data_IF_423700175732
#
_entry.id   IF_423700175732
#
_cell.length_a   1.000
_cell.length_b   1.000
_cell.length_c   1.000
_cell.angle_alpha   90.00
_cell.angle_beta   90.00
_cell.angle_gamma   90.00
#
_symmetry.space_group_name_H-M   'P 1'
#
loop_
_entity.id
_entity.type
_entity.pdbx_description
1 polymer ?
#
# COMPACT_ATOMS: atom_id res chain seq x y z
N UNK A 1 -0.29 -3.30 -10.25
CA UNK A 1 -0.92 -3.65 -8.65
C UNK A 1 -2.27 -2.66 -8.86
N UNK A 2 -1.95 -1.22 -7.89
CA UNK A 2 -3.05 -0.80 -7.52
C UNK A 2 -4.21 -0.21 -8.43
N UNK A 3 -3.89 -0.02 -9.55
CA UNK A 3 -5.16 -0.16 -10.69
C UNK A 3 -5.72 -1.38 -11.08
N UNK A 4 -5.39 -1.95 -10.84
CA UNK A 4 -5.66 -3.76 -11.05
C UNK A 4 -6.86 -3.77 -9.85
N UNK A 5 -6.49 -3.99 -8.62
CA UNK A 5 -7.25 -4.05 -6.87
C UNK A 5 -8.26 -2.91 -7.29
N UNK A 6 -7.92 -1.74 -7.85
CA UNK A 6 -8.95 -0.93 -8.04
C UNK A 6 -10.52 -1.19 -8.84
N UNK A 7 -9.69 -1.74 -9.99
CA UNK A 7 -10.73 -2.62 -11.25
C UNK A 7 -11.40 -3.60 -10.53
N UNK A 8 -10.70 -4.59 -9.74
CA UNK A 8 -11.54 -5.71 -8.82
C UNK A 8 -11.87 -5.05 -7.70
N UNK A 9 -13.06 -4.07 -7.42
CA UNK A 9 -13.60 -3.92 -6.32
C UNK A 9 -12.80 -3.38 -5.28
N UNK A 10 -11.10 -3.02 -5.07
CA UNK A 10 -10.74 -2.70 -3.69
C UNK A 10 -10.51 -1.63 -3.80
N UNK A 11 -10.97 -0.35 -2.09
CA UNK A 11 -10.50 0.84 -1.70
C UNK A 11 -8.73 0.46 -1.77
N UNK A 12 -7.95 0.84 -2.40
CA UNK A 12 -6.80 1.09 -2.16
C UNK A 12 -6.62 2.23 -0.91
N UNK A 13 -5.72 2.11 0.18
CA UNK A 13 -5.58 2.74 1.40
C UNK A 13 -4.16 2.79 1.85
N UNK A 14 -3.71 3.79 1.53
CA UNK A 14 -1.81 4.55 2.03
C UNK A 14 -1.64 4.90 3.10
N UNK A 15 -0.76 5.20 3.43
CA UNK A 15 -0.39 6.28 4.51
C UNK A 15 -0.26 7.61 4.01
N UNK A 16 -0.24 7.81 2.65
CA UNK A 16 -0.51 8.97 2.54
C UNK A 16 0.53 9.79 1.66
N UNK A 17 2.07 9.25 1.65
CA UNK A 17 3.42 9.95 1.53
C UNK A 17 3.17 9.59 0.16
N UNK A 18 4.88 10.19 0.01
CA UNK A 18 5.46 10.11 -1.24
C UNK A 18 6.07 8.23 -1.68
N UNK A 19 6.21 8.41 -2.77
CA UNK A 19 7.25 7.05 -3.24
C UNK A 19 5.81 6.10 -3.29
N UNK A 20 6.43 4.86 -3.09
CA UNK A 20 5.05 3.49 -2.82
C UNK A 20 3.45 3.89 -2.93
N UNK A 21 3.57 4.89 -1.40
CA UNK A 21 1.84 5.18 -1.42
C UNK A 21 1.51 6.07 -1.88
N UNK A 22 2.15 6.88 -2.78
CA UNK A 22 1.83 8.19 -4.28
C UNK A 22 1.86 7.19 -5.67
N UNK A 23 2.59 6.22 -6.26
CA UNK A 23 1.92 5.08 -6.97
C UNK A 23 1.23 4.75 -6.43
N UNK A 24 0.56 3.80 -5.38
CA UNK A 24 -0.31 3.57 -5.26
C UNK A 24 -1.79 4.46 -5.42
N UNK A 25 -1.79 5.76 -5.05
CA UNK A 25 -3.13 6.40 -5.32
C UNK A 25 -2.77 6.94 -6.42
N UNK A 26 -2.00 6.92 -7.19
CA UNK A 26 -2.15 7.44 -8.69
C UNK A 26 -2.41 6.18 -9.35
N UNK A 27 -2.12 4.70 -9.38
CA UNK A 27 -2.61 3.91 -9.65
C UNK A 27 -4.17 3.12 -9.82
N UNK A 28 -4.67 4.09 -8.47
CA UNK A 28 -6.17 3.83 -7.92
C UNK A 28 -7.05 4.83 -9.06
N UNK A 29 -6.09 6.67 -8.79
CA UNK A 29 -6.70 7.45 -9.47
C UNK A 29 -7.21 7.01 -10.97
N UNK A 30 -6.19 6.98 -11.70
CA UNK A 30 -6.60 6.36 -13.21
C UNK A 30 -6.82 5.11 -13.28
N UNK A 31 -7.52 4.17 -12.21
CA UNK A 31 -7.97 2.55 -12.41
C UNK A 31 -8.41 2.80 -14.08
N UNK A 32 -7.94 1.50 -14.72
CA UNK A 32 -8.75 1.73 -16.49
C UNK A 32 -8.15 2.51 -17.41
N UNK A 33 -7.12 3.39 -16.80
CA UNK A 33 -6.54 4.28 -18.00
C UNK A 33 -5.30 4.22 -18.02
N UNK A 34 -4.81 2.80 -18.94
CA UNK A 34 -3.80 2.79 -18.96
C UNK A 34 -2.60 3.79 -19.85
N UNK A 35 -3.30 4.14 -20.71
CA UNK A 35 -2.44 5.13 -21.34
C UNK A 35 -2.30 6.68 -20.61
N UNK A 36 -3.29 7.17 -20.16
CA UNK A 36 -3.45 8.10 -19.01
C UNK A 36 -2.42 8.17 -17.76
N UNK A 37 -1.96 6.59 -17.58
CA UNK A 37 -1.62 6.25 -16.12
C UNK A 37 -0.06 6.38 -16.87
N UNK A 38 0.61 5.90 -17.63
CA UNK A 38 2.19 6.14 -18.25
C UNK A 38 2.33 6.95 -18.64
N UNK A 39 1.13 8.23 -19.48
CA UNK A 39 1.94 9.79 -19.67
C UNK A 39 1.91 10.40 -17.87
N UNK A 40 1.08 10.03 -17.62
CA UNK A 40 1.03 10.59 -15.67
C UNK A 40 2.63 10.08 -15.33
N UNK A 41 3.05 8.83 -15.38
CA UNK A 41 4.08 7.81 -15.05
C UNK A 41 5.60 9.12 -15.59
N UNK A 42 5.43 9.26 -16.84
CA UNK A 42 6.34 10.15 -17.27
C UNK A 42 6.18 11.59 -17.10
N UNK A 43 5.60 11.84 -16.92
CA UNK A 43 5.52 13.44 -16.74
C UNK A 43 5.89 13.47 -14.52
N UNK A 44 6.07 12.75 -13.74
CA UNK A 44 6.63 12.94 -12.34
C UNK A 44 7.50 12.89 -12.52
N UNK A 45 7.92 11.67 -13.03
CA UNK A 45 9.81 11.42 -13.61
C UNK A 45 10.81 12.40 -13.54
N UNK A 46 9.68 14.00 -14.42
CA UNK A 46 10.18 15.39 -14.12
C UNK A 46 10.60 15.14 -13.02
N UNK A 47 10.38 15.13 -11.51
CA UNK A 47 10.59 15.47 -10.50
C UNK A 47 10.64 14.12 -9.27
N UNK A 48 11.28 13.01 -9.57
CA UNK A 48 11.16 11.68 -8.81
C UNK A 48 11.90 12.05 -7.17
N UNK A 49 12.16 12.59 -6.85
CA UNK A 49 12.20 12.61 -5.62
C UNK A 49 11.82 13.71 -4.70
N UNK A 50 10.89 13.35 -3.47
CA UNK A 50 10.48 14.43 -3.07
C UNK A 50 11.45 15.48 -1.69
N UNK A 51 12.63 14.44 -1.21
CA UNK A 51 13.52 14.98 -0.44
C UNK A 51 14.72 16.27 -1.15
N UNK A 52 14.23 17.54 -0.54
CA UNK A 52 14.88 18.69 -1.37
C UNK A 52 14.73 19.00 -2.68
N UNK A 53 13.37 18.71 -3.04
CA UNK A 53 12.48 19.29 -3.78
C UNK A 53 11.32 19.26 -4.12
N UNK A 54 11.02 19.25 -2.84
CA UNK A 54 9.15 19.51 -2.06
C UNK A 54 8.24 20.26 -3.38
N UNK A 55 8.87 21.33 -3.46
CA UNK A 55 8.32 22.44 -4.30
C UNK A 55 7.49 21.92 -5.36
N UNK A 56 9.12 21.50 -6.53
CA UNK A 56 8.76 20.71 -7.82
C UNK A 56 7.72 19.44 -7.99
N UNK A 57 7.77 18.75 -6.61
CA UNK A 57 6.83 17.46 -6.73
C UNK A 57 5.60 17.63 -6.12
N UNK A 58 5.39 18.74 -5.38
CA UNK A 58 3.76 19.20 -5.62
C UNK A 58 3.64 19.53 -6.58
N UNK A 59 4.23 20.48 -7.05
CA UNK A 59 3.52 21.36 -8.24
C UNK A 59 3.20 19.87 -9.84
N UNK A 60 4.64 19.27 -9.97
CA UNK A 60 4.32 18.33 -10.82
C UNK A 60 3.12 17.05 -10.77
N UNK A 61 2.94 16.66 -9.41
CA UNK A 61 1.96 16.04 -9.22
C UNK A 61 0.66 17.18 -9.53
N UNK A 62 0.59 18.15 -8.91
CA UNK A 62 -0.96 18.76 -8.94
C UNK A 62 -1.06 18.91 -10.91
N UNK A 63 0.21 19.37 -11.54
CA UNK A 63 -0.47 19.32 -12.99
C UNK A 63 -0.97 18.01 -13.29
N UNK A 64 -0.16 16.93 -13.15
CA UNK A 64 -0.91 15.75 -13.35
C UNK A 64 -1.96 15.56 -12.72
N UNK A 65 -2.62 15.75 -11.92
CA UNK A 65 -4.29 15.69 -11.53
C UNK A 65 -5.03 16.55 -11.90
N UNK A 66 -4.31 18.02 -12.03
CA UNK A 66 -5.24 18.88 -13.06
C UNK A 66 -5.86 17.91 -14.82
N UNK A 67 -4.60 17.34 -15.18
CA UNK A 67 -4.92 17.39 -16.42
C UNK A 67 -5.47 15.71 -16.66
N UNK A 68 -5.90 15.03 -15.38
CA UNK A 68 -6.49 13.46 -15.41
C UNK A 68 -7.66 13.56 -14.72
N UNK A 69 -8.72 12.76 -14.78
CA UNK A 69 -10.01 12.11 -14.34
C UNK A 69 -9.79 11.22 -13.38
N UNK A 70 -10.52 11.04 -12.24
CA UNK A 70 -10.37 10.10 -11.25
C UNK A 70 -11.14 9.07 -11.82
N UNK A 71 -11.38 7.70 -11.83
CA UNK A 71 -11.85 6.63 -11.87
C UNK A 71 -11.79 5.56 -10.85
N UNK A 72 -11.24 5.83 -10.00
CA UNK A 72 -11.32 4.87 -8.80
C UNK A 72 -11.10 5.97 -7.42
N UNK A 73 -11.36 5.03 -6.41
CA UNK A 73 -11.32 5.66 -5.15
C UNK A 73 -10.05 5.29 -4.59
N UNK A 74 -9.41 6.13 -3.58
CA UNK A 74 -8.23 5.76 -2.43
C UNK A 74 -7.95 6.73 -1.48
N UNK A 75 -7.82 6.18 -0.12
CA UNK A 75 -7.51 6.93 0.69
C UNK A 75 -6.05 7.05 1.21
N UNK A 76 -5.82 8.29 1.77
CA UNK A 76 -4.47 8.65 2.16
C UNK A 76 -4.73 8.71 4.26
N UNK A 77 -4.18 8.27 4.74
CA UNK A 77 -4.22 8.34 6.08
C UNK A 77 -2.72 9.01 6.54
N UNK A 78 -2.09 10.10 6.52
CA UNK A 78 -0.89 10.71 7.49
C UNK A 78 -0.99 10.61 8.10
N UNK A 79 0.71 11.30 8.64
CA UNK A 79 0.34 11.84 10.25
C UNK A 79 0.78 13.46 10.11
N UNK A 80 0.92 14.81 10.99
CA UNK A 80 1.24 15.68 10.99
C UNK A 80 2.30 15.89 11.54
N UNK A 81 3.47 14.66 12.39
CA UNK A 81 4.46 14.98 13.29
C UNK A 81 5.39 14.56 12.38
N UNK A 82 5.57 13.85 11.09
CA UNK A 82 6.92 13.10 10.61
C UNK A 82 7.24 14.60 9.39
N UNK A 83 6.74 15.84 9.99
CA UNK A 83 7.33 17.22 9.65
C UNK A 83 7.89 17.25 7.90
N UNK A 84 7.87 16.23 7.30
CA UNK A 84 8.91 16.17 5.62
C UNK A 84 8.14 15.38 4.89
N UNK A 85 6.46 15.48 5.11
CA UNK A 85 5.70 14.25 4.33
C UNK A 85 4.68 14.90 4.40
N UNK A 86 4.47 15.50 2.70
CA UNK A 86 2.88 16.14 2.35
C UNK A 86 2.36 14.63 2.06
N UNK A 87 1.21 15.40 1.85
CA UNK A 87 -0.17 14.40 1.57
C UNK A 87 -0.05 14.06 0.00
N UNK A 88 0.30 12.67 -1.01
CA UNK A 88 -0.02 12.99 -2.15
C UNK A 88 -1.08 13.51 -2.48
N UNK A 89 -1.26 14.11 -3.54
CA UNK A 89 -1.88 14.87 -4.09
C UNK A 89 -3.03 13.76 -5.43
N UNK A 90 -3.02 12.17 -4.87
CA UNK A 90 -3.91 11.51 -5.81
C UNK A 90 -4.81 10.99 -5.23
N UNK A 91 -4.69 11.10 -3.63
CA UNK A 91 -5.76 10.29 -2.59
C UNK A 91 -7.03 10.95 -2.95
N UNK A 92 -8.08 10.30 -3.26
CA UNK A 92 -9.73 10.81 -3.28
C UNK A 92 -10.14 11.19 -1.97
N UNK A 93 -9.26 10.76 -1.00
CA UNK A 93 -9.92 11.43 0.85
C UNK A 93 -8.35 11.15 1.18
N UNK A 94 -8.29 12.13 2.39
CA UNK A 94 -7.40 12.23 3.07
C UNK A 94 -7.98 12.36 5.05
N UNK A 95 -7.66 11.59 5.33
CA UNK A 95 -8.18 11.36 6.94
C UNK A 95 -6.68 11.54 7.32
N UNK A 96 -6.06 12.53 8.23
CA UNK A 96 -4.80 13.02 9.03
C UNK A 96 -4.93 13.05 9.90
N UNK A 97 -4.01 12.02 11.02
CA UNK A 97 -4.23 12.19 12.35
C UNK A 97 -2.53 12.76 13.18
N UNK A 98 -2.64 13.34 14.46
CA UNK A 98 -2.01 13.79 14.97
C UNK A 98 -0.65 13.08 15.64
N UNK A 99 -1.35 11.67 15.87
CA UNK A 99 -0.50 10.37 16.43
C UNK A 99 -0.27 9.48 15.37
N UNK A 100 0.71 8.70 15.48
CA UNK A 100 1.56 8.21 14.27
C UNK A 100 0.82 6.26 14.73
N UNK A 101 0.86 6.32 15.94
CA UNK A 101 0.46 5.09 16.49
C UNK A 101 -1.01 4.60 16.37
N UNK A 102 -1.67 6.00 16.65
CA UNK A 102 -3.30 5.49 16.28
C UNK A 102 -3.19 5.52 14.72
N UNK A 103 -2.66 6.17 14.11
CA UNK A 103 -2.58 6.57 12.22
C UNK A 103 -2.87 4.76 12.26
N UNK A 104 -1.10 4.16 12.27
CA UNK A 104 -0.77 2.70 11.68
C UNK A 104 -2.25 2.29 12.74
N UNK A 105 -2.43 2.03 13.74
CA UNK A 105 -3.97 1.05 14.16
C UNK A 105 -4.64 1.07 13.40
N UNK A 106 -5.60 2.59 12.83
CA UNK A 106 -6.54 2.50 12.06
C UNK A 106 -6.58 2.03 10.53
N UNK A 107 -5.25 2.35 9.74
CA UNK A 107 -4.93 1.67 8.68
C UNK A 107 -4.73 0.45 8.48
N UNK A 108 -4.36 -0.49 9.33
CA UNK A 108 -4.15 -1.68 9.38
C UNK A 108 -5.41 -2.26 9.90
N UNK A 109 -6.52 -1.73 10.65
CA UNK A 109 -7.55 -2.36 10.92
C UNK A 109 -8.25 -2.30 9.76
N UNK A 110 -8.37 -0.89 8.93
CA UNK A 110 -9.45 -1.05 7.82
C UNK A 110 -9.01 -2.14 6.81
N UNK A 111 -7.54 -2.02 6.35
CA UNK A 111 -6.72 -2.93 5.56
C UNK A 111 -7.34 -4.69 5.19
N UNK A 112 -8.49 -4.97 5.64
CA UNK A 112 -8.93 -6.38 6.38
C UNK A 112 -8.63 -7.47 4.37
N UNK A 113 -8.90 -6.21 3.49
CA UNK A 113 -8.71 -6.71 1.80
C UNK A 113 -7.63 -7.84 1.86
N UNK A 114 -6.09 -7.23 2.58
CA UNK A 114 -5.06 -7.22 2.42
C UNK A 114 -3.96 -6.45 2.34
N UNK A 115 -2.78 -6.56 3.20
CA UNK A 115 -1.74 -5.45 3.58
C UNK A 115 -0.64 -5.93 2.61
N UNK A 116 -0.06 -5.16 1.51
CA UNK A 116 1.12 -5.16 0.74
C UNK A 116 2.11 -4.29 1.11
N UNK A 117 3.58 -5.10 1.19
CA UNK A 117 4.81 -4.16 1.81
C UNK A 117 5.51 -4.25 1.02
N UNK A 118 5.92 -2.95 0.22
CA UNK A 118 6.67 -2.35 -0.94
C UNK A 118 7.91 -2.41 0.36
N UNK A 119 9.32 -2.51 -0.72
CA UNK A 119 10.48 -2.05 -0.17
C UNK A 119 10.22 -1.22 0.82
N UNK A 120 10.93 -0.74 2.24
CA UNK A 120 10.24 0.39 3.01
C UNK A 120 11.40 0.31 4.40
N UNK A 121 11.31 1.24 5.02
CA UNK A 121 11.90 1.35 6.06
C UNK A 121 11.32 0.89 7.52
N UNK A 122 11.58 1.41 8.70
CA UNK A 122 11.36 1.40 9.75
C UNK A 122 9.93 1.71 10.25
N UNK A 123 9.42 2.45 9.59
CA UNK A 123 7.64 2.73 9.76
C UNK A 123 6.99 1.66 8.92
N UNK A 124 7.05 1.13 7.85
CA UNK A 124 7.18 -0.26 6.81
C UNK A 124 7.45 -1.48 8.18
N UNK A 125 8.54 -1.45 8.57
CA UNK A 125 9.15 -2.74 10.01
C UNK A 125 7.58 -2.45 10.55
N UNK A 126 7.54 -1.53 11.00
CA UNK A 126 6.56 -1.35 11.95
C UNK A 126 5.38 -1.60 12.40
N UNK A 127 4.31 -1.52 11.21
CA UNK A 127 3.52 -1.85 10.40
C UNK A 127 3.63 -3.15 10.54
N UNK A 128 4.43 -3.90 9.60
CA UNK A 128 4.31 -5.35 9.61
C UNK A 128 4.19 -6.20 10.55
N UNK A 129 5.21 -5.92 12.04
CA UNK A 129 5.03 -6.08 13.32
C UNK A 129 3.80 -6.16 13.79
N UNK A 130 3.15 -4.90 13.78
CA UNK A 130 1.87 -4.81 14.43
C UNK A 130 0.88 -5.53 13.71
N UNK A 131 0.58 -5.14 12.44
CA UNK A 131 -0.19 -6.67 11.78
C UNK A 131 0.28 -7.85 12.08
N UNK A 132 1.31 -8.64 11.98
CA UNK A 132 1.37 -9.62 12.63
C UNK A 132 1.34 -9.80 13.61
N UNK A 133 0.89 -9.05 14.87
CA UNK A 133 0.76 -9.46 16.14
C UNK A 133 -1.01 -9.67 16.09
N UNK A 134 -1.62 -8.90 15.21
CA UNK A 134 -3.18 -9.03 14.72
C UNK A 134 -3.57 -9.65 14.92
N UNK A 135 -2.94 -10.40 13.52
CA UNK A 135 -3.06 -11.69 12.67
C UNK A 135 -2.93 -13.02 13.62
N UNK A 136 -1.56 -13.41 14.56
CA UNK A 136 -1.16 -13.88 15.11
C UNK A 136 -2.12 -14.55 16.12
N UNK A 137 -2.50 -13.39 16.95
CA UNK A 137 -3.96 -13.55 18.17
C UNK A 137 -5.47 -13.56 17.15
N UNK A 138 -5.58 -13.75 16.27
CA UNK A 138 -6.64 -13.63 15.62
C UNK A 138 -7.47 -14.72 15.92
N UNK A 139 -8.53 -14.82 16.77
CA UNK A 139 -9.48 -16.13 17.06
C UNK A 139 -10.31 -16.57 15.92
N UNK A 140 -10.18 -16.06 14.73
CA UNK A 140 -10.96 -17.02 13.59
C UNK A 140 -10.09 -16.07 12.17
N UNK A 141 -10.11 -17.62 11.60
CA UNK A 141 -9.14 -17.34 10.08
C UNK A 141 -9.70 -16.53 9.38
N UNK A 142 -10.84 -16.09 9.05
CA UNK A 142 -11.12 -14.60 8.23
C UNK A 142 -11.23 -13.59 8.85
N UNK A 143 -10.55 -13.40 10.09
CA UNK A 143 -9.82 -12.35 10.73
C UNK A 143 -8.40 -11.81 10.33
N UNK A 144 -7.78 -13.19 10.03
CA UNK A 144 -6.46 -12.62 9.90
C UNK A 144 -6.24 -11.90 8.11
N UNK A 145 -5.88 -11.21 7.82
CA UNK A 145 -5.28 -10.34 6.93
C UNK A 145 -4.41 -10.71 6.14
N UNK A 146 -4.86 -10.70 4.72
CA UNK A 146 -3.12 -11.25 3.99
C UNK A 146 -2.29 -10.16 3.83
N UNK A 147 -0.86 -11.08 4.31
CA UNK A 147 0.34 -9.78 4.14
C UNK A 147 1.08 -10.49 2.54
N UNK A 148 1.15 -9.83 1.86
CA UNK A 148 2.04 -9.78 0.69
C UNK A 148 3.50 -8.85 1.08
N UNK A 149 4.34 -9.15 0.83
CA UNK A 149 5.86 -9.24 0.90
C UNK A 149 6.21 -8.69 -0.73
N UNK A 150 6.75 -7.68 -1.58
CA UNK A 150 7.39 -7.64 -2.93
C UNK A 150 8.30 -7.29 -2.50
N UNK A 151 9.51 -8.08 -3.27
CA UNK A 151 10.61 -8.10 -3.35
C UNK A 151 11.38 -9.02 -2.43
N UNK A 152 11.87 -10.28 -3.10
CA UNK A 152 12.30 -11.35 -2.55
C UNK A 152 13.77 -10.99 -1.73
N UNK A 153 14.64 -10.45 -2.57
CA UNK A 153 16.26 -10.05 -1.67
C UNK A 153 16.08 -8.98 -1.03
N UNK A 154 15.04 -8.17 -0.76
CA UNK A 154 15.16 -6.76 0.35
C UNK A 154 14.61 -7.66 1.26
N UNK A 155 13.72 -8.14 1.49
CA UNK A 155 12.64 -9.02 2.72
C UNK A 155 13.29 -10.05 3.39
N UNK A 156 14.30 -10.77 2.24
CA UNK A 156 15.01 -12.02 2.54
C UNK A 156 16.34 -11.56 3.26
N UNK A 157 17.29 -10.80 2.78
CA UNK A 157 18.65 -9.89 2.42
C UNK A 157 19.10 -9.16 3.11
N UNK A 158 18.76 -8.19 2.22
CA UNK A 158 18.17 -6.37 2.95
C UNK A 158 17.99 -6.07 4.07
N UNK A 159 16.83 -6.06 4.40
CA UNK A 159 16.08 -6.47 5.49
C UNK A 159 15.22 -7.36 5.76
N UNK A 160 16.00 -8.41 6.08
CA UNK A 160 15.56 -9.95 6.58
C UNK A 160 14.08 -10.09 7.25
N UNK A 161 12.99 -9.51 7.34
CA UNK A 161 11.83 -9.31 8.22
C UNK A 161 11.08 -11.04 7.56
N UNK A 162 11.55 -11.01 6.31
CA UNK A 162 10.53 -12.00 6.26
C UNK A 162 10.64 -13.49 6.87
N UNK A 163 12.31 -14.22 6.99
CA UNK A 163 12.40 -15.02 8.07
C UNK A 163 11.57 -15.13 9.68
N UNK A 164 11.57 -13.91 10.08
CA UNK A 164 10.60 -13.79 11.56
C UNK A 164 9.32 -13.99 11.22
N UNK A 165 8.73 -13.34 10.09
CA UNK A 165 7.29 -13.15 10.25
C UNK A 165 6.67 -15.02 9.58
N UNK A 166 7.46 -15.64 9.07
CA UNK A 166 7.58 -17.36 8.03
C UNK A 166 7.64 -17.66 9.64
N UNK A 167 8.40 -17.73 10.48
CA UNK A 167 8.85 -17.98 11.64
C UNK A 167 7.29 -18.30 12.84
N UNK A 168 6.55 -16.46 12.89
CA UNK A 168 6.35 -16.39 13.94
C UNK A 168 4.08 -17.39 12.66
N UNK A 169 4.35 -17.32 11.89
CA UNK A 169 3.45 -18.04 10.90
C UNK A 169 3.37 -19.36 11.35
N UNK A 170 4.38 -19.93 11.23
CA UNK A 170 4.73 -21.71 11.24
C UNK A 170 3.15 -22.66 12.17
N UNK A 171 2.35 -23.39 11.31
CA UNK A 171 1.87 -23.99 12.01
C UNK A 171 0.75 -22.97 12.70
N UNK A 172 0.58 -22.12 11.86
CA UNK A 172 -0.71 -21.13 12.61
C UNK A 172 -1.35 -20.75 11.09
N UNK A 173 -2.56 -20.39 11.22
CA UNK A 173 -3.42 -19.74 10.40
C UNK A 173 -3.11 -18.66 9.44
N UNK A 174 -1.94 -18.09 10.13
CA UNK A 174 -1.03 -16.74 10.25
C UNK A 174 -0.38 -16.96 9.03
N UNK A 175 0.70 -18.22 8.52
CA UNK A 175 0.93 -18.80 7.63
C UNK A 175 0.65 -19.25 6.36
N UNK A 176 -0.77 -19.34 6.23
CA UNK A 176 -1.49 -19.83 5.43
C UNK A 176 -2.04 -18.31 4.81
N UNK A 177 -1.80 -17.22 4.83
CA UNK A 177 -1.64 -15.64 4.75
C UNK A 177 -0.31 -15.05 4.54
N UNK A 178 0.48 -15.39 4.49
CA UNK A 178 2.00 -14.37 4.09
C UNK A 178 2.38 -15.36 2.55
N UNK A 179 2.59 -14.31 2.04
CA UNK A 179 3.21 -14.37 0.06
C UNK A 179 4.35 -13.29 0.10
N UNK A 180 5.32 -14.07 -0.12
CA UNK A 180 6.35 -13.38 -0.74
C UNK A 180 6.51 -13.24 -2.31
N UNK A 181 7.04 -11.97 -2.77
CA UNK A 181 6.59 -12.49 -4.28
C UNK A 181 7.55 -11.05 -5.05
N UNK A 182 8.37 -11.24 -6.27
CA UNK A 182 8.65 -10.29 -7.01
C UNK A 182 7.73 -9.50 -7.89
N UNK A 183 6.96 -10.41 -8.40
CA UNK A 183 6.12 -9.56 -9.23
C UNK A 183 5.31 -8.61 -8.74
N UNK A 184 4.63 -7.55 -8.91
CA UNK A 184 3.39 -6.76 -8.52
C UNK A 184 2.24 -7.06 -8.92
N UNK A 185 1.84 -7.80 -9.96
CA UNK A 185 1.04 -8.36 -10.99
C UNK A 185 0.85 -10.10 -10.11
N UNK A 186 1.49 -10.81 -9.45
CA UNK A 186 1.50 -11.58 -8.71
C UNK A 186 0.54 -10.87 -7.11
N UNK A 187 1.35 -10.00 -6.66
CA UNK A 187 0.42 -9.43 -5.46
C UNK A 187 -0.99 -9.73 -6.03
N UNK A 188 -1.37 -8.83 -6.81
CA UNK A 188 -2.92 -8.27 -7.53
C UNK A 188 -3.42 -9.42 -7.57
N UNK A 189 -2.80 -10.61 -8.44
CA UNK A 189 -3.43 -11.74 -8.51
C UNK A 189 -4.01 -12.61 -7.75
N UNK A 190 -3.05 -12.69 -6.50
CA UNK A 190 -3.15 -13.39 -5.33
C UNK A 190 -4.84 -12.70 -4.49
N UNK A 191 -4.45 -11.53 -4.56
CA UNK A 191 -5.13 -10.70 -3.72
C UNK A 191 -7.21 -11.16 -4.40
N UNK A 192 -7.27 -10.39 -5.93
CA UNK A 192 -8.08 -10.96 -6.35
C UNK A 192 -9.10 -12.19 -6.80
N UNK A 193 -7.87 -13.19 -6.58
CA UNK A 193 -8.61 -14.70 -6.52
C UNK A 193 -9.02 -15.20 -5.51
N UNK A 194 -8.40 -14.18 -4.23
CA UNK A 194 -9.60 -14.66 -2.87
C UNK A 194 -10.82 -14.06 -2.34
N UNK A 195 -10.99 -12.63 -3.47
CA UNK A 195 -12.21 -12.15 -3.91
C UNK A 195 -13.64 -13.55 -3.91
N UNK A 196 -12.80 -13.62 -5.44
CA UNK A 196 -13.43 -14.71 -5.96
C UNK A 196 -14.37 -15.71 -5.04
N UNK A 197 -13.38 -16.26 -4.78
CA UNK A 197 -13.54 -17.34 -3.75
C UNK A 197 -14.18 -17.02 -2.58
N UNK A 198 -14.15 -15.88 -1.96
CA UNK A 198 -15.09 -15.63 -0.59
C UNK A 198 -16.20 -15.25 -1.14
N UNK A 199 -16.49 -14.68 -2.48
CA UNK A 199 -18.04 -14.47 -2.93
C UNK A 199 -18.92 -15.82 -3.18
N UNK A 200 -17.79 -16.75 -3.27
CA UNK A 200 -18.47 -17.91 -3.36
C UNK A 200 -19.09 -19.08 -2.71
N UNK A 201 -19.18 -18.84 -1.49
CA UNK A 201 -18.93 -19.63 -0.30
C UNK A 201 -20.18 -18.84 0.74
#
# INVERSE_FOLDING_TARGET
>A
LASQLTLAGFTVVTGGGPGAMEAANLGAHLAGQPAALVHAIDHLASAPTYQGNETMWVATGMEVRAQTHPTGRSIGIPTWFYGYEPTNVFASAIAKYFSNALREDVLLRHCRGGLIYMPGAAGTVQEVFQAATGNYYAAQHDLISPMIFVGLEYWTETLPVWPLISALGDGRGMGDRLLLVDDVDDAASHLVSRLSTAAAG
#
